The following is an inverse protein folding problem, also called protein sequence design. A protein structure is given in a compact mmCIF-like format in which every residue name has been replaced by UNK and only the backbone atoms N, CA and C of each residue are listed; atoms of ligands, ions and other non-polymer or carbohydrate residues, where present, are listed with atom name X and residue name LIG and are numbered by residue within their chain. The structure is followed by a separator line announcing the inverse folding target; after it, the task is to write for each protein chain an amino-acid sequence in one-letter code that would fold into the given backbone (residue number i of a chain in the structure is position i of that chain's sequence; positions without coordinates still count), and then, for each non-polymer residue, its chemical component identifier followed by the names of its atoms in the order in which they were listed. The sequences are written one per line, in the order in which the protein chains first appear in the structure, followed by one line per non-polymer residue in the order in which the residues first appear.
data_IF_869789610133
#
_entry.id   IF_869789610133
#
_cell.length_a   1.000
_cell.length_b   1.000
_cell.length_c   1.000
_cell.angle_alpha   90.00
_cell.angle_beta   90.00
_cell.angle_gamma   90.00
#
_symmetry.space_group_name_H-M   'P 1'
#
loop_
_entity.id
_entity.type
_entity.pdbx_description
1 polymer ?
#
# COMPACT_ATOMS: atom_id res chain seq x y z
N UNK A 1 3.23 -5.33 3.42
CA UNK A 1 3.12 -4.02 4.04
C UNK A 1 3.11 -2.87 3.47
N UNK A 2 2.00 -1.72 3.06
CA UNK A 2 1.99 -0.54 2.78
C UNK A 2 3.26 0.08 2.85
N UNK A 3 3.78 1.13 2.95
CA UNK A 3 4.46 2.53 2.95
C UNK A 3 3.22 3.64 2.69
N UNK A 4 3.66 4.66 3.62
CA UNK A 4 3.32 5.96 3.80
C UNK A 4 3.91 6.84 2.66
N UNK A 5 3.23 7.65 1.82
CA UNK A 5 3.53 8.13 0.29
C UNK A 5 4.91 9.09 0.66
N UNK A 6 5.26 9.53 2.21
CA UNK A 6 6.48 10.01 2.31
C UNK A 6 7.32 9.16 2.67
N UNK A 7 7.32 8.28 3.21
CA UNK A 7 8.21 6.51 2.76
C UNK A 7 8.75 6.21 1.54
N UNK A 8 7.92 6.59 0.81
CA UNK A 8 7.83 5.60 -0.66
C UNK A 8 8.81 6.83 -1.64
N UNK A 9 8.52 8.02 -1.08
CA UNK A 9 8.98 9.75 -1.64
C UNK A 9 10.86 9.47 -1.15
N UNK A 10 10.93 9.16 0.17
CA UNK A 10 12.33 8.96 0.34
C UNK A 10 12.76 8.33 -0.02
N UNK A 11 12.25 6.78 -0.51
CA UNK A 11 13.20 5.63 -1.52
C UNK A 11 13.56 6.57 -2.26
N UNK A 12 12.58 6.34 -3.69
CA UNK A 12 12.08 7.46 -4.44
C UNK A 12 13.78 8.30 -4.66
N UNK A 13 13.56 9.31 -3.69
CA UNK A 13 15.17 10.29 -3.81
C UNK A 13 15.82 9.36 -3.57
N UNK A 14 16.20 8.26 -3.20
CA UNK A 14 17.90 7.32 -3.26
C UNK A 14 17.87 6.77 -4.26
N UNK A 15 16.51 7.00 -5.44
CA UNK A 15 17.05 6.16 -6.66
C UNK A 15 17.12 6.71 -7.65
N UNK A 16 17.24 8.51 -7.27
CA UNK A 16 17.61 9.20 -7.98
C UNK A 16 16.13 10.05 -8.96
N UNK A 17 14.80 9.28 -8.32
CA UNK A 17 13.73 9.88 -8.82
C UNK A 17 12.88 11.17 -8.37
N UNK A 18 13.07 12.41 -9.16
CA UNK A 18 12.55 13.74 -8.53
C UNK A 18 11.20 13.44 -7.86
N UNK A 19 11.10 14.09 -6.56
CA UNK A 19 10.22 14.75 -6.44
C UNK A 19 10.05 15.74 -5.96
N UNK A 20 8.69 16.19 -5.24
CA UNK A 20 8.64 17.77 -4.20
C UNK A 20 9.04 17.92 -3.24
N UNK A 21 9.90 18.82 -3.42
CA UNK A 21 10.25 19.47 -1.88
C UNK A 21 8.78 19.10 -0.90
N UNK A 22 9.25 18.36 0.31
CA UNK A 22 8.59 18.57 1.45
C UNK A 22 9.32 18.13 2.48
N UNK A 23 8.59 17.86 3.89
CA UNK A 23 8.68 16.95 5.11
C UNK A 23 7.45 17.11 5.86
N UNK A 24 7.47 15.97 6.43
CA UNK A 24 6.23 15.53 7.85
C UNK A 24 6.46 16.43 9.03
N UNK A 25 5.16 16.50 9.46
CA UNK A 25 4.63 17.21 10.88
C UNK A 25 4.13 15.90 11.61
N UNK A 26 3.74 15.71 12.45
CA UNK A 26 3.08 15.45 13.50
C UNK A 26 2.12 16.39 14.27
N UNK A 27 2.06 17.71 14.16
CA UNK A 27 1.22 17.90 14.97
C UNK A 27 1.79 19.71 13.92
N UNK A 28 0.85 20.56 14.19
CA UNK A 28 0.66 22.37 13.53
C UNK A 28 1.97 22.66 14.17
N UNK A 29 2.68 22.78 15.22
CA UNK A 29 3.48 23.26 15.95
C UNK A 29 5.32 23.11 15.44
N UNK A 30 5.37 21.69 14.86
CA UNK A 30 6.50 21.37 13.79
C UNK A 30 6.58 21.90 13.09
N UNK A 31 6.06 22.83 12.06
CA UNK A 31 5.59 23.72 10.84
C UNK A 31 7.21 24.69 11.09
N UNK A 32 8.14 24.10 10.46
CA UNK A 32 9.30 24.98 10.56
C UNK A 32 9.17 25.96 9.41
N UNK A 33 10.35 26.98 9.54
CA UNK A 33 10.68 27.71 8.36
C UNK A 33 10.79 27.23 7.05
N UNK A 34 10.77 26.16 6.88
CA UNK A 34 11.43 25.97 5.30
C UNK A 34 9.94 25.49 4.58
N UNK A 35 8.53 26.36 5.40
CA UNK A 35 7.75 26.61 4.72
C UNK A 35 7.61 27.34 3.70
N UNK A 36 8.18 28.71 4.18
CA UNK A 36 8.45 29.93 2.98
C UNK A 36 9.09 29.20 2.02
N UNK A 37 10.15 28.50 1.74
CA UNK A 37 10.31 27.89 0.56
C UNK A 37 9.38 27.53 -0.55
N UNK A 38 8.49 26.83 0.28
CA UNK A 38 7.53 26.13 -1.23
C UNK A 38 6.84 27.56 -1.86
N UNK A 39 6.81 28.80 -1.55
CA UNK A 39 6.05 29.92 -2.01
C UNK A 39 4.82 30.49 -1.61
N UNK A 40 3.98 30.67 -2.24
CA UNK A 40 2.91 30.82 -2.14
C UNK A 40 1.58 30.41 -1.64
N UNK A 41 2.05 28.95 -2.03
CA UNK A 41 0.63 27.57 -2.39
C UNK A 41 1.43 26.62 -1.61
N UNK A 42 1.40 25.23 -0.34
CA UNK A 42 1.50 24.35 -0.68
C UNK A 42 0.47 23.18 -0.47
N UNK A 43 1.01 22.25 -1.08
CA UNK A 43 0.19 20.56 -0.64
C UNK A 43 0.05 20.27 0.61
N UNK A 44 -0.87 19.90 1.26
CA UNK A 44 -1.37 19.33 2.81
C UNK A 44 -1.91 18.22 2.43
N UNK A 45 -0.94 16.81 2.37
CA UNK A 45 -1.40 15.59 2.46
C UNK A 45 -1.29 14.75 3.59
N UNK A 46 -2.35 14.07 4.12
CA UNK A 46 -2.62 13.11 5.22
C UNK A 46 -1.66 11.71 4.76
N UNK A 47 -1.03 11.22 5.71
CA UNK A 47 -0.40 10.49 5.92
C UNK A 47 -0.97 9.30 6.30
N UNK A 48 -2.00 8.47 5.54
CA UNK A 48 -2.97 7.22 5.76
C UNK A 48 -2.48 6.24 4.90
N UNK A 49 -2.90 5.28 5.56
CA UNK A 49 -2.73 3.90 4.64
C UNK A 49 -3.80 3.31 3.49
N UNK A 50 -4.81 4.39 3.51
CA UNK A 50 -5.98 4.28 2.60
C UNK A 50 -5.88 4.90 1.70
N UNK A 51 -6.55 4.43 0.19
CA UNK A 51 -6.44 5.24 -1.37
C UNK A 51 -7.57 6.50 -1.80
N UNK A 52 -7.69 7.17 -2.13
CA UNK A 52 -8.25 8.13 -2.72
C UNK A 52 -8.55 8.73 -1.54
N UNK A 53 -7.21 9.22 -1.15
CA UNK A 53 -7.54 10.63 -0.22
C UNK A 53 -7.74 12.08 -0.53
N UNK A 54 -7.58 12.31 -1.80
CA UNK A 54 -8.22 13.22 -2.18
C UNK A 54 -9.32 13.67 -2.18
N UNK A 55 -9.85 12.50 -2.79
CA UNK A 55 -11.46 12.53 -2.91
C UNK A 55 -12.24 12.43 -1.43
N UNK A 56 -11.75 12.52 -0.46
CA UNK A 56 -11.51 11.94 1.16
C UNK A 56 -11.17 13.66 1.91
N UNK A 57 -10.94 14.44 0.76
CA UNK A 57 -10.30 15.64 1.54
C UNK A 57 -9.01 15.82 2.03
N UNK A 58 -8.27 14.31 1.90
CA UNK A 58 -6.71 14.33 3.06
C UNK A 58 -5.87 15.05 1.73
N UNK A 59 -6.32 15.59 0.24
CA UNK A 59 -5.20 16.23 -0.13
C UNK A 59 -6.07 17.89 -0.34
N UNK A 60 -5.23 19.04 0.23
CA UNK A 60 -5.97 19.62 -0.18
C UNK A 60 -4.34 21.15 -0.75
N UNK A 61 -4.73 21.97 -1.28
CA UNK A 61 -3.65 23.16 -2.02
C UNK A 61 -4.41 24.05 -1.07
N UNK A 62 -3.30 24.88 -0.36
CA UNK A 62 -3.57 25.79 0.44
C UNK A 62 -2.55 26.97 -0.23
N UNK A 63 -2.69 28.26 1.06
CA UNK A 63 -1.44 29.29 1.11
C UNK A 63 -0.88 28.90 1.60
N UNK A 64 0.59 29.18 2.12
CA UNK A 64 1.20 29.14 3.06
C UNK A 64 1.03 29.87 4.52
N UNK A 65 0.49 30.74 3.86
CA UNK A 65 0.23 31.98 4.95
C UNK A 65 -1.11 30.92 5.72
N UNK A 66 -1.50 30.24 5.86
CA UNK A 66 -2.67 29.34 6.15
C UNK A 66 -2.28 28.17 6.72
N UNK A 67 -0.81 27.84 5.91
CA UNK A 67 -0.82 26.25 6.22
C UNK A 67 -0.93 25.42 7.90
N UNK A 68 -0.51 26.57 8.53
CA UNK A 68 -0.83 25.84 10.23
C UNK A 68 -2.47 25.73 10.73
N UNK A 69 -3.79 26.79 10.10
CA UNK A 69 -4.81 26.18 9.96
C UNK A 69 -5.48 25.66 9.80
N UNK A 70 -5.14 24.91 8.10
CA UNK A 70 -5.09 23.69 7.40
C UNK A 70 -4.18 22.16 8.37
N UNK A 71 -3.33 22.63 8.76
CA UNK A 71 -2.72 21.58 9.39
C UNK A 71 -3.60 20.88 10.32
N UNK A 72 -4.06 21.97 10.92
CA UNK A 72 -4.98 21.62 12.47
C UNK A 72 -6.27 21.53 11.97
N UNK A 73 -6.98 21.79 10.73
CA UNK A 73 -8.27 20.91 10.29
C UNK A 73 -8.20 19.56 9.78
N UNK A 74 -6.75 19.82 9.24
CA UNK A 74 -6.61 17.79 8.74
C UNK A 74 -5.94 16.86 9.54
N UNK A 75 -5.29 17.11 10.56
CA UNK A 75 -5.17 16.39 12.23
C UNK A 75 -6.45 16.43 12.73
N UNK A 76 -7.78 17.22 12.61
CA UNK A 76 -9.00 16.77 13.09
C UNK A 76 -9.99 15.84 12.49
N UNK A 77 -9.73 15.54 11.22
CA UNK A 77 -10.07 14.22 10.54
C UNK A 77 -9.49 13.21 10.27
N UNK A 78 -10.61 12.26 10.14
CA UNK A 78 -10.61 11.03 9.65
C UNK A 78 -10.34 10.77 8.20
N UNK A 79 -9.64 10.26 7.51
CA UNK A 79 -9.88 9.46 6.11
C UNK A 79 -10.22 8.51 6.44
N UNK A 80 -11.60 8.38 5.47
CA UNK A 80 -12.04 7.00 5.82
C UNK A 80 -12.32 5.88 6.79
N UNK A 81 -12.14 6.49 8.43
CA UNK A 81 -12.49 6.17 9.14
C UNK A 81 -11.19 6.18 10.15
N UNK A 82 -10.02 6.29 9.17
CA UNK A 82 -8.54 6.43 10.03
C UNK A 82 -7.94 7.94 10.18
N UNK A 83 -7.65 7.62 11.73
CA UNK A 83 -7.09 9.27 12.26
C UNK A 83 -5.96 9.56 11.45
N UNK A 84 -5.79 11.15 11.41
CA UNK A 84 -4.57 11.71 10.44
C UNK A 84 -3.65 12.13 11.79
N UNK A 85 -2.60 10.97 11.62
CA UNK A 85 -1.19 11.13 13.55
C UNK A 85 -0.13 11.82 12.53
N UNK A 86 -0.07 12.06 10.90
CA UNK A 86 1.13 12.51 10.56
C UNK A 86 0.60 13.09 8.94
N UNK A 87 1.11 14.13 8.57
CA UNK A 87 1.11 15.27 7.41
C UNK A 87 2.34 15.17 7.18
N UNK A 88 2.27 15.30 5.73
CA UNK A 88 3.36 15.53 4.60
C UNK A 88 3.23 17.25 3.73
N UNK A 89 3.79 17.89 4.07
CA UNK A 89 3.63 19.59 3.68
C UNK A 89 4.32 18.98 2.42
N UNK A 90 4.22 19.83 1.13
CA UNK A 90 4.80 19.57 -0.18
C UNK A 90 4.61 20.90 -0.95
N UNK A 91 5.83 21.57 -1.72
CA UNK A 91 5.89 22.55 -2.80
C UNK A 91 4.43 22.15 -3.61
N UNK A 92 3.92 23.05 -4.39
CA UNK A 92 2.84 22.70 -5.30
C UNK A 92 3.71 22.91 -6.88
N UNK A 93 3.41 21.38 -7.45
CA UNK A 93 4.42 21.30 -8.76
C UNK A 93 3.78 21.97 -9.78
N UNK A 94 4.09 22.55 -10.88
CA UNK A 94 3.77 23.28 -11.64
C UNK A 94 3.67 22.26 -12.80
N UNK A 95 2.38 21.40 -12.84
CA UNK A 95 2.31 20.48 -13.92
C UNK A 95 1.40 20.63 -15.28
N UNK A 96 2.73 20.04 -15.85
CA UNK A 96 1.91 20.68 -17.50
C UNK A 96 1.15 19.23 -18.03
N UNK A 97 1.43 18.13 -17.44
CA UNK A 97 0.99 17.02 -17.82
C UNK A 97 1.31 15.68 -16.41
N UNK A 98 -0.12 14.43 -16.68
CA UNK A 98 0.21 13.83 -15.67
C UNK A 98 -0.11 12.54 -16.40
N UNK A 99 0.78 12.21 -15.74
CA UNK A 99 0.74 10.48 -16.38
C UNK A 99 0.51 9.15 -15.42
N UNK A 100 -0.04 8.20 -15.47
CA UNK A 100 0.23 6.97 -14.51
C UNK A 100 1.24 5.90 -14.71
N UNK A 101 2.32 5.85 -14.07
CA UNK A 101 2.96 4.31 -14.07
C UNK A 101 2.65 3.52 -12.83
N UNK A 102 2.58 2.14 -12.65
CA UNK A 102 2.59 1.26 -11.86
C UNK A 102 3.58 -0.13 -12.41
N UNK A 103 3.86 -0.61 -11.35
CA UNK A 103 4.90 -2.10 -11.43
C UNK A 103 4.28 -2.86 -10.33
N UNK A 104 4.05 -4.08 -11.12
CA UNK A 104 3.25 -5.38 -10.13
C UNK A 104 4.18 -6.49 -10.84
N UNK A 105 3.59 -7.67 -10.14
CA UNK A 105 3.83 -9.41 -10.47
C UNK A 105 2.51 -9.55 -10.91
N UNK A 106 2.48 -10.43 -12.69
CA UNK A 106 1.47 -10.27 -13.14
C UNK A 106 2.24 -12.42 -12.67
N UNK A 107 1.05 -12.90 -12.31
CA UNK A 107 1.45 -13.90 -11.47
C UNK A 107 0.95 -14.95 -12.45
N UNK A 108 0.82 -14.92 -13.74
CA UNK A 108 0.14 -15.70 -14.80
C UNK A 108 1.09 -16.29 -15.64
N UNK A 109 1.61 -15.03 -15.80
CA UNK A 109 2.84 -15.30 -16.82
C UNK A 109 4.64 -15.13 -15.45
N UNK A 110 4.42 -15.13 -14.38
CA UNK A 110 5.87 -15.16 -13.54
C UNK A 110 6.89 -13.86 -13.56
N UNK A 111 6.49 -12.57 -14.14
CA UNK A 111 6.86 -11.46 -14.83
C UNK A 111 6.68 -10.51 -13.82
N UNK A 112 7.34 -9.36 -13.80
CA UNK A 112 7.23 -8.10 -13.33
C UNK A 112 6.63 -7.23 -14.72
N UNK A 113 5.28 -6.49 -14.34
CA UNK A 113 4.28 -6.12 -15.67
C UNK A 113 4.71 -4.37 -14.93
N UNK A 114 4.61 -3.97 -15.64
CA UNK A 114 4.79 -2.69 -16.04
C UNK A 114 4.02 -2.02 -16.84
N UNK A 115 3.08 -1.13 -16.61
CA UNK A 115 1.46 -0.62 -16.61
C UNK A 115 1.67 0.75 -16.47
N UNK A 116 1.48 1.55 -17.24
CA UNK A 116 1.50 3.04 -18.17
C UNK A 116 0.56 3.34 -19.00
N UNK A 117 -0.27 4.69 -18.48
CA UNK A 117 -1.35 5.25 -19.15
C UNK A 117 -0.79 7.08 -19.42
N UNK A 118 -1.11 7.38 -20.33
CA UNK A 118 -1.16 8.92 -20.56
C UNK A 118 -2.17 9.47 -20.11
N UNK A 119 -3.15 8.87 -19.50
CA UNK A 119 -4.15 9.50 -18.15
C UNK A 119 -3.90 8.88 -16.83
N UNK A 120 -2.92 9.97 -16.15
CA UNK A 120 -2.44 9.79 -14.72
C UNK A 120 -3.70 10.86 -13.89
N UNK A 121 -3.83 10.70 -12.86
CA UNK A 121 -4.45 11.36 -11.71
C UNK A 121 -5.90 10.72 -11.58
N UNK A 122 -6.20 9.68 -12.24
CA UNK A 122 -7.61 9.03 -12.01
C UNK A 122 -7.31 7.68 -11.12
N UNK A 123 -8.28 6.50 -11.43
CA UNK A 123 -7.84 5.28 -10.94
C UNK A 123 -7.97 4.66 -12.30
N UNK A 124 -6.45 3.87 -12.12
CA UNK A 124 -6.48 3.00 -13.47
C UNK A 124 -7.47 1.98 -13.70
N UNK A 125 -8.06 1.34 -12.60
CA UNK A 125 -9.18 0.06 -12.88
C UNK A 125 -10.28 0.76 -13.72
N UNK A 126 -10.67 2.42 -13.15
CA UNK A 126 -11.82 3.11 -13.85
C UNK A 126 -10.95 3.20 -15.79
N UNK A 127 -9.72 3.40 -15.98
CA UNK A 127 -8.93 3.75 -17.37
C UNK A 127 -9.34 2.36 -17.59
N UNK A 128 -9.21 1.38 -17.04
CA UNK A 128 -9.15 -0.05 -17.99
C UNK A 128 -10.41 -0.58 -18.17
N UNK A 129 -11.49 -0.10 -17.82
CA UNK A 129 -12.71 -0.55 -18.09
C UNK A 129 -13.32 0.60 -19.17
N UNK A 130 -13.03 1.79 -18.62
CA UNK A 130 -13.92 2.66 -19.90
C UNK A 130 -12.87 3.13 -21.12
N UNK A 131 -11.36 3.17 -21.03
CA UNK A 131 -10.40 3.45 -22.46
C UNK A 131 -9.88 2.48 -21.75
N UNK A 132 -9.52 1.03 -22.11
CA UNK A 132 -8.46 -0.05 -22.28
C UNK A 132 -7.34 0.37 -22.96
N UNK A 133 -7.28 1.04 -24.51
CA UNK A 133 -6.44 1.32 -25.31
C UNK A 133 -5.40 2.49 -24.74
N UNK A 134 -5.62 3.36 -23.72
CA UNK A 134 -5.03 3.80 -22.57
C UNK A 134 -3.66 3.52 -22.33
N UNK A 135 -4.35 2.38 -22.19
CA UNK A 135 -3.13 1.09 -21.22
C UNK A 135 -2.17 0.57 -21.50
N UNK A 136 -1.00 0.93 -21.74
CA UNK A 136 0.19 -0.25 -22.04
C UNK A 136 0.76 -1.07 -21.06
N UNK A 137 1.06 -1.83 -21.59
CA UNK A 137 1.77 -2.72 -20.66
C UNK A 137 3.31 -3.40 -21.78
N UNK A 138 4.13 -3.83 -20.23
CA UNK A 138 5.48 -4.40 -20.84
C UNK A 138 5.77 -5.51 -19.53
N UNK A 139 6.23 -6.67 -19.89
CA UNK A 139 6.84 -7.20 -18.83
C UNK A 139 8.21 -7.70 -19.45
N UNK A 140 8.54 -7.82 -18.04
CA UNK A 140 10.17 -7.74 -17.86
C UNK A 140 10.46 -9.16 -16.97
N UNK A 141 11.37 -9.71 -17.33
CA UNK A 141 11.99 -10.67 -17.18
C UNK A 141 12.71 -10.24 -15.53
N UNK A 142 12.45 -11.01 -14.30
CA UNK A 142 12.69 -10.82 -12.41
C UNK A 142 14.30 -10.98 -13.02
N UNK A 143 15.37 -11.57 -13.91
CA UNK A 143 16.52 -11.50 -14.23
C UNK A 143 17.18 -10.12 -14.73
N UNK A 144 16.42 -9.23 -15.00
CA UNK A 144 16.73 -8.18 -15.68
C UNK A 144 17.30 -7.08 -14.60
N UNK A 145 17.89 -6.62 -14.20
CA UNK A 145 18.20 -5.52 -13.43
C UNK A 145 17.35 -3.84 -13.81
N UNK A 146 17.40 -3.43 -15.22
CA UNK A 146 17.04 -2.77 -15.98
C UNK A 146 15.62 -3.08 -17.01
N UNK A 147 14.97 -1.80 -17.38
CA UNK A 147 13.83 -2.41 -18.74
C UNK A 147 15.15 -1.81 -19.47
N UNK A 148 14.92 -3.25 -20.36
CA UNK A 148 15.59 -2.88 -21.91
C UNK A 148 15.05 -1.59 -22.71
N UNK A 149 16.16 -0.68 -23.03
CA UNK A 149 15.39 0.78 -24.06
C UNK A 149 14.35 0.48 -24.73
N UNK A 150 14.61 -0.51 -25.32
CA UNK A 150 13.23 -1.08 -26.81
C UNK A 150 11.54 -1.07 -25.97
N UNK A 151 11.98 -1.81 -24.92
CA UNK A 151 10.58 -1.74 -23.66
C UNK A 151 10.05 -0.64 -23.81
N UNK A 152 10.76 0.29 -23.21
CA UNK A 152 10.71 1.98 -22.61
C UNK A 152 9.87 2.77 -23.64
N UNK A 153 10.48 2.76 -25.31
CA UNK A 153 10.36 2.99 -26.15
C UNK A 153 8.66 2.56 -26.29
N UNK A 154 7.96 1.46 -27.09
CA UNK A 154 6.76 0.82 -26.60
C UNK A 154 6.12 0.59 -25.51
N UNK A 155 6.79 1.25 -24.33
CA UNK A 155 5.90 1.22 -23.04
C UNK A 155 5.26 2.79 -23.47
N UNK A 156 6.18 3.50 -23.56
CA UNK A 156 5.89 4.96 -23.91
C UNK A 156 5.05 5.55 -25.12
N UNK A 157 5.09 5.06 -26.10
CA UNK A 157 4.43 5.33 -27.09
C UNK A 157 5.23 6.66 -27.99
N UNK A 158 4.21 7.57 -27.74
CA UNK A 158 4.43 9.07 -28.07
C UNK A 158 4.70 10.29 -27.00
N UNK A 159 4.55 9.23 -25.82
CA UNK A 159 5.13 10.53 -24.43
C UNK A 159 6.64 10.93 -24.36
N UNK A 160 6.72 11.73 -23.97
CA UNK A 160 7.98 12.39 -23.31
C UNK A 160 8.73 11.26 -22.76
N UNK A 161 10.30 11.29 -23.70
CA UNK A 161 11.22 10.34 -23.49
C UNK A 161 12.15 10.31 -22.04
N UNK A 162 11.95 11.63 -21.42
CA UNK A 162 12.11 12.08 -19.80
C UNK A 162 11.57 11.30 -19.00
N UNK A 163 10.23 10.53 -19.68
CA UNK A 163 9.94 9.43 -18.41
C UNK A 163 10.69 8.17 -18.58
N UNK A 164 11.32 8.03 -19.78
CA UNK A 164 12.07 6.62 -19.35
C UNK A 164 13.11 6.12 -18.40
N UNK A 165 14.05 6.94 -18.18
CA UNK A 165 14.89 7.16 -16.39
C UNK A 165 13.93 6.91 -15.53
N UNK A 166 13.09 7.72 -15.40
CA UNK A 166 12.37 7.50 -14.11
C UNK A 166 11.39 6.33 -14.02
N UNK A 167 10.55 5.91 -14.89
CA UNK A 167 10.45 4.37 -14.94
C UNK A 167 11.18 3.11 -14.90
N UNK A 168 12.64 3.55 -15.17
CA UNK A 168 13.57 2.71 -15.14
C UNK A 168 14.14 2.55 -13.82
N UNK A 169 14.60 3.74 -13.00
CA UNK A 169 14.58 4.08 -11.68
C UNK A 169 13.57 3.20 -10.40
N UNK A 170 12.38 3.48 -11.20
CA UNK A 170 11.08 2.96 -10.45
C UNK A 170 10.66 1.36 -10.41
N UNK A 171 11.84 0.51 -11.37
CA UNK A 171 11.83 -1.11 -12.12
C UNK A 171 13.09 -1.06 -10.43
N UNK A 172 14.04 -0.43 -10.45
CA UNK A 172 15.23 -0.66 -9.60
C UNK A 172 14.29 -0.78 -8.35
N UNK A 173 13.83 0.46 -7.66
CA UNK A 173 12.97 0.24 -6.84
C UNK A 173 12.36 -0.59 -6.60
N UNK A 174 11.59 -0.80 -7.26
CA UNK A 174 10.54 -2.15 -7.04
C UNK A 174 11.13 -3.71 -6.86
N UNK A 175 12.26 -3.66 -7.54
CA UNK A 175 12.94 -5.32 -7.80
C UNK A 175 14.05 -5.09 -6.22
N UNK A 176 14.72 -4.06 -5.95
CA UNK A 176 15.81 -3.89 -5.04
C UNK A 176 14.85 -3.97 -3.49
N UNK A 177 13.82 -3.49 -2.94
CA UNK A 177 13.50 -2.84 -2.01
C UNK A 177 11.99 -3.99 -1.91
N UNK A 178 11.85 -5.28 -2.50
CA UNK A 178 10.79 -6.26 -2.49
C UNK A 178 9.63 -5.89 -2.71
N UNK A 179 9.19 -5.12 -3.75
CA UNK A 179 7.96 -4.85 -4.09
C UNK A 179 7.20 -5.83 -4.38
N UNK A 180 5.97 -5.56 -3.76
CA UNK A 180 4.41 -6.57 -4.74
C UNK A 180 3.79 -5.56 -5.59
N UNK A 181 4.15 -4.10 -5.34
CA UNK A 181 3.59 -3.17 -6.00
C UNK A 181 3.93 -2.02 -6.00
N UNK A 182 4.66 -1.05 -6.84
CA UNK A 182 5.03 0.48 -6.94
C UNK A 182 4.08 1.02 -7.95
N UNK A 183 3.78 2.58 -7.46
CA UNK A 183 2.62 2.79 -8.31
C UNK A 183 3.21 4.52 -7.70
N UNK A 184 3.09 5.14 -9.16
CA UNK A 184 3.20 6.99 -9.02
C UNK A 184 2.03 7.22 -9.76
N UNK A 185 0.78 8.44 -8.99
CA UNK A 185 -0.44 8.50 -9.74
C UNK A 185 -0.55 9.77 -9.04
N UNK A 186 -0.38 10.94 -9.42
CA UNK A 186 0.34 11.28 -10.94
C UNK A 186 2.21 10.80 -11.26
N UNK A 187 2.64 10.38 -12.43
CA UNK A 187 3.71 11.13 -12.42
C UNK A 187 3.36 12.08 -13.38
N UNK A 188 4.42 13.20 -13.11
CA UNK A 188 4.07 14.53 -13.79
C UNK A 188 5.41 15.31 -14.90
N UNK A 189 5.10 15.78 -15.78
CA UNK A 189 5.89 16.15 -16.55
C UNK A 189 5.70 17.92 -16.04
N UNK A 190 6.76 19.07 -16.15
CA UNK A 190 6.86 19.96 -15.70
C UNK A 190 8.03 21.02 -16.46
N UNK A 191 8.19 22.02 -16.44
CA UNK A 191 8.96 22.64 -17.07
C UNK A 191 10.43 22.24 -16.80
N UNK A 192 11.00 22.00 -15.55
CA UNK A 192 11.76 21.30 -14.98
C UNK A 192 12.82 19.96 -14.82
N UNK A 193 11.37 19.38 -15.28
CA UNK A 193 11.78 17.75 -16.04
C UNK A 193 10.31 17.03 -15.33
N UNK A 194 10.41 15.39 -14.96
CA UNK A 194 9.64 14.76 -14.05
C UNK A 194 9.93 14.51 -13.40
N UNK A 195 8.41 14.35 -12.41
CA UNK A 195 8.20 14.14 -10.91
C UNK A 195 7.62 13.23 -10.71
N UNK A 196 7.76 12.50 -9.17
CA UNK A 196 6.63 11.53 -8.51
C UNK A 196 5.63 12.47 -7.91
N UNK A 197 4.71 12.75 -7.86
CA UNK A 197 3.42 13.73 -7.33
C UNK A 197 2.71 13.34 -6.49
N UNK A 198 3.09 11.60 -6.21
CA UNK A 198 2.14 10.61 -5.55
C UNK A 198 3.19 9.44 -5.36
N UNK A 199 2.98 8.94 -4.91
CA UNK A 199 3.58 7.30 -4.36
C UNK A 199 3.10 6.43 -3.74
N UNK A 200 2.77 5.16 -3.84
CA UNK A 200 1.87 3.77 -3.10
C UNK A 200 3.49 3.19 -3.76
N UNK A 201 3.92 2.66 -2.46
CA UNK A 201 4.36 1.27 -2.27
C UNK A 201 4.20 0.59 -1.71
N UNK A 202 4.15 -0.62 -2.06
CA UNK A 202 3.67 -2.36 -0.90
C UNK A 202 4.79 -2.78 -1.32
N UNK A 203 5.11 -3.44 -0.14
CA UNK A 203 6.69 -4.30 -0.06
C UNK A 203 6.28 -5.61 0.40
N UNK A 204 6.97 -6.89 0.21
CA UNK A 204 6.56 -8.13 0.40
C UNK A 204 6.84 -8.39 1.74
N UNK A 205 5.83 -8.43 2.75
CA UNK A 205 5.88 -9.30 4.51
C UNK A 205 6.56 -9.71 4.50
N UNK A 206 6.89 -10.91 3.56
CA UNK A 206 8.45 -12.28 3.80
C UNK A 206 9.45 -11.47 3.78
N UNK A 207 9.41 -10.62 3.23
CA UNK A 207 10.85 -9.55 3.51
C UNK A 207 10.74 -8.83 4.35
N UNK A 208 10.26 -8.13 4.80
CA UNK A 208 10.34 -7.28 5.89
C UNK A 208 11.62 -7.36 6.65
N UNK A 209 12.10 -8.67 7.60
CA UNK A 209 13.08 -8.47 7.98
C UNK A 209 14.72 -8.34 7.28
N UNK A 210 15.15 -7.98 6.25
CA UNK A 210 16.14 -8.14 5.04
C UNK A 210 16.03 -6.22 4.74
N UNK A 211 14.45 -5.81 4.96
CA UNK A 211 14.52 -4.36 4.61
C UNK A 211 14.65 -3.47 6.16
N UNK A 212 14.56 -4.04 7.15
CA UNK A 212 14.77 -3.60 8.63
C UNK A 212 13.66 -3.29 9.33
N UNK A 213 12.57 -3.44 8.55
CA UNK A 213 11.12 -2.98 9.18
C UNK A 213 11.12 -3.82 10.41
N UNK A 214 10.98 -3.49 11.38
CA UNK A 214 10.69 -4.74 12.49
C UNK A 214 9.51 -4.93 12.92
N UNK A 215 8.36 -4.39 12.50
CA UNK A 215 6.74 -4.14 12.65
C UNK A 215 6.13 -3.42 11.27
N UNK A 216 5.37 -4.70 11.20
CA UNK A 216 4.26 -4.12 9.91
C UNK A 216 3.13 -3.76 10.78
N UNK A 217 2.83 -2.59 9.79
CA UNK A 217 1.90 -1.65 10.15
C UNK A 217 0.74 -1.87 9.61
N UNK A 218 0.85 -2.57 8.75
CA UNK A 218 -0.72 -2.88 8.08
C UNK A 218 -1.19 -4.34 9.14
N UNK A 219 -0.98 -5.01 10.37
CA UNK A 219 -1.59 -5.56 11.28
C UNK A 219 -1.96 -5.05 12.49
N UNK A 220 -3.44 -5.53 12.23
CA UNK A 220 -3.71 -5.34 13.61
C UNK A 220 -3.05 -5.61 15.00
N UNK A 221 -3.55 -5.11 16.17
CA UNK A 221 -2.29 -5.42 17.26
C UNK A 221 -2.95 -7.02 17.54
N UNK A 222 -4.52 -7.59 17.17
CA UNK A 222 -4.33 -8.78 17.45
C UNK A 222 -3.96 -9.47 16.20
N UNK A 223 -3.60 -9.40 15.34
CA UNK A 223 -3.11 -9.83 13.96
C UNK A 223 -1.44 -9.83 14.64
N UNK A 224 -0.68 -9.02 14.94
CA UNK A 224 0.39 -8.99 15.53
C UNK A 224 0.94 -10.02 16.35
N UNK A 225 -0.28 -10.06 17.88
CA UNK A 225 0.06 -11.21 18.77
C UNK A 225 -0.55 -12.58 17.85
N UNK A 226 -0.98 -13.00 17.04
CA UNK A 226 -1.32 -14.18 16.61
C UNK A 226 -0.16 -14.61 15.51
N UNK A 227 0.54 -14.07 14.83
CA UNK A 227 2.18 -13.85 14.23
C UNK A 227 2.84 -13.74 15.17
N UNK A 228 2.85 -13.12 16.28
CA UNK A 228 3.65 -13.67 17.11
C UNK A 228 4.13 -15.05 17.57
N UNK A 229 2.31 -16.05 17.83
CA UNK A 229 2.39 -17.36 17.93
C UNK A 229 3.04 -17.83 16.59
N UNK A 230 2.87 -17.24 15.69
CA UNK A 230 3.16 -18.56 14.23
C UNK A 230 1.69 -19.08 13.32
N UNK A 231 0.92 -18.00 14.10
CA UNK A 231 0.01 -18.25 12.92
C UNK A 231 -0.25 -17.11 12.04
N UNK A 232 -1.66 -17.65 10.85
CA UNK A 232 -1.66 -16.90 9.35
C UNK A 232 -3.32 -16.41 10.85
N UNK A 233 -3.64 -15.11 10.31
CA UNK A 233 -4.64 -14.63 11.21
C UNK A 233 -5.44 -13.35 10.48
N UNK A 234 -6.91 -13.30 9.88
CA UNK A 234 -7.06 -12.11 9.96
C UNK A 234 -8.30 -11.87 10.96
N UNK A 235 -9.24 -10.91 10.52
CA UNK A 235 -10.02 -10.06 11.25
C UNK A 235 -11.35 -9.67 10.72
N UNK A 236 -12.67 -9.96 11.00
CA UNK A 236 -13.83 -9.77 9.63
C UNK A 236 -14.22 -9.69 11.28
N UNK A 237 -15.84 -9.57 10.64
CA UNK A 237 -17.24 -8.32 10.80
C UNK A 237 -17.56 -9.67 11.73
N UNK A 238 -17.64 -10.51 11.75
CA UNK A 238 -19.13 -11.88 12.17
C UNK A 238 -18.96 -12.20 13.57
N UNK A 239 -19.81 -13.20 14.10
CA UNK A 239 -19.65 -13.46 15.49
C UNK A 239 -19.27 -14.74 15.52
N UNK A 240 -19.16 -15.43 14.63
CA UNK A 240 -18.61 -17.38 14.52
C UNK A 240 -16.66 -17.16 14.55
N UNK A 241 -16.16 -17.42 15.52
CA UNK A 241 -14.80 -17.85 15.49
C UNK A 241 -14.31 -18.69 15.00
N UNK A 242 -13.50 -18.70 13.95
CA UNK A 242 -13.00 -20.09 13.24
C UNK A 242 -11.68 -20.33 13.60
N UNK A 243 -10.68 -21.60 14.31
CA UNK A 243 -9.28 -21.99 14.14
C UNK A 243 -9.72 -23.26 13.55
N UNK A 244 -8.54 -23.79 12.44
CA UNK A 244 -8.20 -24.48 11.09
C UNK A 244 -6.51 -24.81 11.24
N UNK A 245 -6.42 -25.54 10.90
CA UNK A 245 -4.59 -26.01 10.04
C UNK A 245 -4.79 -26.38 8.66
N UNK A 246 -4.35 -25.12 8.16
CA UNK A 246 -4.30 -25.16 6.74
C UNK A 246 -4.92 -24.37 6.73
N UNK A 247 -4.15 -23.03 5.86
CA UNK A 247 -5.44 -22.29 5.23
C UNK A 247 -6.56 -22.53 4.23
N UNK A 248 -6.33 -23.38 3.64
CA UNK A 248 -7.57 -23.91 2.66
C UNK A 248 -8.17 -24.61 3.39
N UNK A 249 -7.74 -25.32 4.20
CA UNK A 249 -9.26 -26.09 5.08
C UNK A 249 -10.07 -24.81 5.98
N UNK A 250 -9.27 -23.66 6.34
CA UNK A 250 -9.67 -23.01 6.95
C UNK A 250 -10.66 -21.98 5.96
N UNK A 251 -10.13 -21.54 5.22
CA UNK A 251 -11.41 -20.78 3.87
C UNK A 251 -12.54 -21.45 3.60
N UNK A 252 -12.24 -23.08 3.62
CA UNK A 252 -13.23 -24.05 3.12
C UNK A 252 -14.33 -23.94 4.24
N UNK A 253 -13.59 -23.46 5.92
CA UNK A 253 -14.86 -23.73 6.68
C UNK A 253 -15.36 -21.90 7.14
N UNK A 254 -14.90 -21.08 6.75
CA UNK A 254 -15.31 -19.75 6.52
C UNK A 254 -16.51 -19.74 5.45
N UNK A 255 -16.55 -20.26 4.22
CA UNK A 255 -17.24 -20.86 3.48
C UNK A 255 -18.77 -21.41 3.67
N UNK A 256 -17.97 -22.61 4.48
CA UNK A 256 -19.44 -23.01 5.14
C UNK A 256 -20.28 -22.30 5.99
N UNK A 257 -19.56 -21.64 6.76
CA UNK A 257 -20.23 -20.82 7.36
C UNK A 257 -21.15 -19.75 7.20
N UNK A 258 -20.72 -19.09 6.00
CA UNK A 258 -21.25 -17.82 5.04
C UNK A 258 -22.73 -18.78 4.51
N UNK A 259 -22.85 -20.09 3.57
CA UNK A 259 -23.50 -20.75 2.65
C UNK A 259 -24.40 -21.29 4.07
N UNK A 260 -24.22 -21.59 5.32
CA UNK A 260 -25.65 -21.74 6.24
C UNK A 260 -25.85 -20.46 6.23
N UNK A 261 -25.82 -19.10 5.92
CA UNK A 261 -26.02 -18.01 7.05
C UNK A 261 -25.31 -17.38 7.97
N UNK A 262 -24.52 -17.93 8.77
CA UNK A 262 -23.45 -17.46 9.58
C UNK A 262 -22.43 -16.45 8.97
N UNK A 263 -22.08 -15.72 10.03
CA UNK A 263 -20.73 -15.02 9.79
C UNK A 263 -19.57 -15.18 10.62
N UNK A 264 -18.17 -15.09 9.83
CA UNK A 264 -17.25 -15.49 10.56
C UNK A 264 -16.92 -14.00 11.10
N UNK A 265 -16.47 -14.22 12.53
CA UNK A 265 -15.28 -13.33 13.17
C UNK A 265 -14.25 -13.13 12.46
N UNK A 266 -13.56 -14.37 12.52
CA UNK A 266 -12.14 -13.93 12.14
C UNK A 266 -11.77 -15.17 10.96
N UNK A 267 -10.27 -15.29 10.21
CA UNK A 267 -9.75 -16.57 9.57
C UNK A 267 -8.85 -16.32 10.75
N UNK A 268 -8.32 -17.73 10.88
CA UNK A 268 -7.24 -18.25 12.16
C UNK A 268 -6.62 -19.70 12.04
N UNK A 269 -5.40 -19.76 10.93
CA UNK A 269 -4.26 -20.73 10.77
C UNK A 269 -3.74 -21.19 11.51
N UNK A 270 -3.92 -22.12 12.47
CA UNK A 270 -2.42 -23.19 13.34
C UNK A 270 -1.23 -23.53 12.86
N UNK A 271 -0.96 -23.46 11.22
CA UNK A 271 -0.24 -24.25 10.80
C UNK A 271 -0.29 -26.21 10.97
N UNK A 272 0.41 -26.70 10.75
CA UNK A 272 0.16 -28.53 10.27
C UNK A 272 0.44 -28.74 11.71
N UNK A 273 1.11 -28.10 12.82
CA UNK A 273 1.03 -28.41 14.28
C UNK A 273 0.26 -28.06 15.34
N UNK A 274 -0.86 -28.51 15.24
CA UNK A 274 -1.89 -28.45 16.65
C UNK A 274 -1.30 -28.89 18.02
N UNK A 275 0.08 -28.80 18.69
CA UNK A 275 0.15 -29.19 20.01
C UNK A 275 -1.26 -28.04 20.32
N UNK A 276 -1.17 -28.90 21.71
CA UNK A 276 -1.81 -28.47 22.96
C UNK A 276 -1.49 -27.23 23.55
N UNK A 277 -0.62 -26.24 23.74
CA UNK A 277 -0.16 -24.88 24.00
C UNK A 277 -0.75 -23.85 22.71
N UNK A 278 -0.66 -24.63 22.02
CA UNK A 278 -0.73 -23.77 20.27
C UNK A 278 -2.10 -23.46 20.07
N UNK A 279 -3.47 -24.69 20.37
CA UNK A 279 -4.68 -24.48 20.52
C UNK A 279 -5.44 -23.78 21.30
N UNK A 280 -4.59 -24.33 22.88
CA UNK A 280 -4.90 -23.08 23.96
C UNK A 280 -4.92 -21.81 23.00
N UNK A 281 -4.06 -21.13 23.00
CA UNK A 281 -3.41 -19.83 22.39
C UNK A 281 -4.10 -19.31 21.67
N UNK A 282 -4.45 -20.28 20.86
CA UNK A 282 -5.36 -19.79 19.21
C UNK A 282 -6.64 -19.76 19.98
N UNK A 283 -7.46 -20.45 20.80
CA UNK A 283 -8.65 -20.26 21.90
C UNK A 283 -8.81 -19.31 22.49
N UNK A 284 -7.53 -18.47 22.84
CA UNK A 284 -8.10 -17.16 23.88
C UNK A 284 -7.38 -16.52 22.94
N UNK A 285 -6.92 -16.03 21.74
CA UNK A 285 -6.88 -15.55 21.22
C UNK A 285 -8.36 -14.96 20.34
N UNK A 286 -9.01 -15.77 19.78
CA UNK A 286 -10.03 -15.54 19.20
C UNK A 286 -11.64 -15.46 20.14
N UNK A 287 -11.44 -16.22 21.40
CA UNK A 287 -11.97 -15.69 22.46
C UNK A 287 -12.35 -14.48 23.32
N UNK A 288 -10.96 -13.75 23.24
CA UNK A 288 -11.02 -12.63 23.86
C UNK A 288 -11.80 -11.37 22.83
N UNK A 289 -12.08 -12.01 21.69
CA UNK A 289 -12.95 -10.83 20.45
C UNK A 289 -14.16 -10.64 21.17
N UNK A 290 -14.97 -9.34 21.09
CA UNK A 290 -15.99 -9.15 22.32
C UNK A 290 -17.46 -9.88 21.44
N UNK A 291 -17.06 -9.66 20.18
CA UNK A 291 -18.33 -10.04 19.25
C UNK A 291 -18.57 -11.70 18.61
N UNK A 292 -17.55 -12.34 19.18
CA UNK A 292 -17.73 -13.69 19.17
C UNK A 292 -18.40 -14.49 20.75
N UNK A 293 -19.60 -15.21 19.50
CA UNK A 293 -20.29 -16.18 20.32
C UNK A 293 -20.02 -17.41 20.51
N UNK A 294 -19.64 -17.65 19.24
CA UNK A 294 -19.35 -19.67 19.28
C UNK A 294 -17.78 -19.68 18.27
N UNK A 295 -16.97 -20.73 18.68
CA UNK A 295 -15.97 -21.27 18.27
C UNK A 295 -16.09 -22.21 17.72
N UNK A 296 -15.78 -22.57 16.10
CA UNK A 296 -15.67 -23.27 15.61
C UNK A 296 -14.22 -24.10 15.52
N UNK A 297 -13.98 -25.17 16.19
CA UNK A 297 -12.56 -25.67 15.15
C UNK A 297 -12.47 -26.99 14.73
N UNK A 298 -12.00 -26.47 13.57
CA UNK A 298 -12.38 -27.41 12.47
C UNK A 298 -10.56 -27.92 12.03
N UNK A 299 -10.36 -29.27 12.68
CA UNK A 299 -8.59 -29.72 12.59
C UNK A 299 -8.81 -30.88 11.82
N UNK A 300 -7.96 -30.80 10.57
CA UNK A 300 -7.52 -32.16 9.83
C UNK A 300 -6.81 -32.84 10.68
N UNK A 301 -6.51 -33.90 11.58
CA UNK A 301 -5.53 -34.86 11.64
C UNK A 301 -4.65 -35.75 10.84
N UNK A 302 -3.43 -35.47 10.97
CA UNK A 302 -2.53 -35.89 9.88
C UNK A 302 -1.58 -36.60 11.09
N UNK A 303 0.39 -35.79 11.27
CA UNK A 303 0.93 -35.89 11.90
C UNK A 303 0.61 -35.64 13.57
N UNK A 304 -0.21 -34.99 13.87
CA UNK A 304 -1.20 -34.72 14.78
C UNK A 304 -2.13 -35.56 15.19
N UNK A 305 -2.17 -36.51 16.31
CA UNK A 305 -3.08 -37.38 17.14
C UNK A 305 -4.37 -36.27 16.70
N UNK A 306 -5.60 -36.57 16.73
CA UNK A 306 -7.23 -36.59 16.82
C UNK A 306 -7.21 -37.00 18.55
#
# INVERSE_FOLDING_TARGET
MKLLEYEAKDIYRKYGIPVGFGFTISSPDEIDERVKDFGDEVVVKAQVDVGGRGKAGGVIIAKTADVREESRKMFAKQIKGVPVEKILLEEKLPIEKEYYVSITIDRSRRENVIIFSSEGGVEIEQTARDNPDAIRKVWVSPLLHDIPQFMLRSLLGDAPKELAPVINALYRVFCENDGILVEINPLVTTSKGVFAADGKFIVDDNALYRLGIEVNRDLTERERRAESCGFSYVELSGQIGVIGNGAGLTMSTLDMIENFGGKAANFLDVGGGAGEDRVCSAVKLVAEMPGVKVIIVNLLGGITRC
#
